data_IF_963508272675
#
_entry.id   IF_963508272675
#
_cell.length_a   1.000
_cell.length_b   1.000
_cell.length_c   1.000
_cell.angle_alpha   90.00
_cell.angle_beta   90.00
_cell.angle_gamma   90.00
#
_symmetry.space_group_name_H-M   'P 1'
#
loop_
_entity.id
_entity.type
_entity.pdbx_description
1 polymer ?
#
# COMPACT_ATOMS: atom_id res chain seq x y z
N UNK A 1 -29.13 -1.23 5.37
CA UNK A 1 -27.31 -1.27 5.04
C UNK A 1 -26.16 -1.57 5.97
N UNK A 2 -25.70 -2.03 4.92
CA UNK A 2 -24.41 -3.09 5.01
C UNK A 2 -23.37 -1.84 5.74
N UNK A 3 -22.77 -2.76 7.29
CA UNK A 3 -21.93 -2.03 8.11
C UNK A 3 -20.51 -1.82 7.55
N UNK A 4 -20.28 -1.00 7.49
CA UNK A 4 -17.99 -0.76 6.94
C UNK A 4 -17.56 -0.51 8.25
N UNK A 5 -16.37 -1.50 8.49
CA UNK A 5 -14.89 -1.43 9.41
C UNK A 5 -14.07 -1.15 8.93
N UNK A 6 -13.48 -0.40 9.25
CA UNK A 6 -12.37 0.15 8.60
C UNK A 6 -10.97 -0.89 10.32
N UNK A 7 -9.85 -1.33 9.90
CA UNK A 7 -8.99 -1.61 10.74
C UNK A 7 -8.08 -0.80 10.26
N UNK A 8 -7.22 0.05 11.63
CA UNK A 8 -5.85 0.23 11.08
C UNK A 8 -4.93 0.92 12.46
N UNK A 9 -4.18 1.72 12.39
CA UNK A 9 -3.29 2.24 13.18
C UNK A 9 -3.42 4.16 13.08
N UNK A 10 -3.07 4.91 13.83
CA UNK A 10 -2.75 5.73 13.63
C UNK A 10 -1.74 6.53 12.83
N UNK A 11 -2.54 6.58 11.55
CA UNK A 11 -1.36 6.91 10.30
C UNK A 11 -2.54 7.50 9.19
N UNK A 12 -2.33 8.33 8.06
CA UNK A 12 -2.50 8.88 7.14
C UNK A 12 -3.53 7.74 6.32
N UNK A 13 -2.76 6.62 6.02
CA UNK A 13 -3.47 5.48 5.24
C UNK A 13 -5.21 5.39 5.75
N UNK A 14 -4.87 5.28 7.52
CA UNK A 14 -6.58 4.61 8.04
C UNK A 14 -6.98 6.03 7.89
N UNK A 15 -6.87 6.88 8.22
CA UNK A 15 -7.78 8.44 7.51
C UNK A 15 -8.25 8.60 6.41
N UNK A 16 -7.11 8.26 5.43
CA UNK A 16 -7.52 8.62 3.84
C UNK A 16 -8.47 7.41 3.55
N UNK A 17 -8.41 6.41 4.06
CA UNK A 17 -9.70 5.31 4.18
C UNK A 17 -10.88 5.47 4.68
N UNK A 18 -10.92 6.77 5.57
CA UNK A 18 -12.08 6.51 6.27
C UNK A 18 -12.84 7.88 5.99
N UNK A 19 -11.86 8.26 5.14
CA UNK A 19 -12.00 10.11 3.76
C UNK A 19 -12.86 9.21 2.83
N UNK A 20 -12.50 8.10 1.98
CA UNK A 20 -12.76 7.55 0.92
C UNK A 20 -14.29 7.49 0.76
N UNK A 21 -14.36 6.72 2.45
CA UNK A 21 -15.92 5.73 2.50
C UNK A 21 -16.48 6.80 2.88
N UNK A 22 -16.20 8.17 3.67
CA UNK A 22 -17.33 8.88 4.47
C UNK A 22 -18.22 9.64 3.43
N UNK A 23 -17.20 10.22 2.21
CA UNK A 23 -17.51 11.12 0.85
C UNK A 23 -18.48 10.76 0.21
N UNK A 24 -18.12 9.15 0.02
CA UNK A 24 -19.27 8.27 -0.61
C UNK A 24 -20.22 7.89 0.00
N UNK A 25 -20.82 8.27 1.60
CA UNK A 25 -21.62 9.02 1.89
C UNK A 25 -22.06 7.31 2.98
N UNK A 26 -20.74 6.37 3.46
CA UNK A 26 -20.80 5.75 4.15
C UNK A 26 -20.27 5.54 5.82
N UNK A 27 -21.17 5.07 6.94
CA UNK A 27 -21.05 5.47 8.14
C UNK A 27 -19.95 3.98 8.38
N UNK A 28 -19.24 4.76 8.98
CA UNK A 28 -17.84 3.88 10.05
C UNK A 28 -17.77 3.32 11.32
N UNK A 29 -17.88 2.02 11.05
CA UNK A 29 -16.82 1.62 12.32
C UNK A 29 -15.22 1.68 12.58
N UNK A 30 -14.78 2.12 13.26
CA UNK A 30 -13.30 2.15 12.79
C UNK A 30 -12.67 1.11 14.58
N UNK A 31 -12.06 0.48 14.03
CA UNK A 31 -11.21 -0.12 14.83
C UNK A 31 -9.31 0.16 14.59
N UNK A 32 -9.14 0.75 15.71
CA UNK A 32 -7.71 1.31 15.87
C UNK A 32 -6.65 0.72 17.30
N UNK A 33 -5.53 -0.39 16.27
CA UNK A 33 -5.14 -0.70 17.05
C UNK A 33 -3.88 0.27 17.48
N UNK A 34 -3.50 -0.29 19.27
CA UNK A 34 -2.66 0.40 19.65
C UNK A 34 -3.14 1.74 20.40
N UNK A 35 -3.57 2.52 20.11
CA UNK A 35 -4.27 4.10 20.67
C UNK A 35 -4.89 4.39 19.95
N UNK A 36 -5.58 5.81 20.56
CA UNK A 36 -6.59 6.98 20.06
C UNK A 36 -5.40 7.35 19.42
N UNK A 37 -6.10 8.65 18.86
CA UNK A 37 -5.63 9.36 17.89
C UNK A 37 -6.52 10.24 16.77
N UNK A 38 -5.80 11.30 16.21
CA UNK A 38 -6.49 12.13 15.32
C UNK A 38 -8.04 11.59 14.40
N UNK A 39 -7.52 10.13 14.03
CA UNK A 39 -8.71 9.51 12.68
C UNK A 39 -10.27 9.33 13.49
N UNK A 40 -9.77 9.21 14.46
CA UNK A 40 -11.50 8.98 15.69
C UNK A 40 -12.03 10.37 15.44
N UNK A 41 -11.52 11.56 15.83
CA UNK A 41 -11.98 12.39 15.72
C UNK A 41 -12.33 13.26 13.77
N UNK A 42 -12.03 12.45 12.88
CA UNK A 42 -13.06 11.97 11.70
C UNK A 42 -14.87 12.05 11.73
N UNK A 43 -15.47 13.33 11.29
CA UNK A 43 -16.29 13.91 11.01
C UNK A 43 -17.45 12.14 10.27
N UNK A 44 -16.94 11.49 10.29
CA UNK A 44 -17.32 10.20 9.27
C UNK A 44 -17.04 8.79 9.71
N UNK A 45 -16.36 9.18 11.16
CA UNK A 45 -16.53 7.88 12.62
C UNK A 45 -17.49 7.95 12.89
N UNK A 46 -18.97 6.67 12.90
CA UNK A 46 -19.80 6.53 13.92
C UNK A 46 -19.27 6.33 15.17
N UNK A 47 -18.25 5.07 15.38
CA UNK A 47 -17.60 4.05 17.06
C UNK A 47 -16.53 3.87 16.80
N UNK A 48 -15.48 4.03 17.21
CA UNK A 48 -14.06 3.75 17.67
C UNK A 48 -14.18 2.76 18.69
N UNK A 49 -13.33 1.59 18.20
CA UNK A 49 -13.13 0.44 19.32
C UNK A 49 -11.88 0.54 18.97
N UNK A 50 -10.81 0.31 20.55
CA UNK A 50 -9.61 0.19 20.71
C UNK A 50 -9.26 -0.95 20.73
N UNK A 51 -8.39 -1.63 20.21
CA UNK A 51 -7.34 -2.69 20.14
C UNK A 51 -5.98 -2.80 20.60
N UNK A 52 -5.72 -3.33 21.57
CA UNK A 52 -4.52 -3.42 22.31
C UNK A 52 -3.27 -3.86 21.22
N UNK A 53 -3.67 -4.77 20.25
CA UNK A 53 -2.61 -5.15 19.65
C UNK A 53 -3.83 -6.16 18.13
N UNK A 54 -2.82 -6.31 17.29
CA UNK A 54 -3.98 -6.71 15.93
C UNK A 54 -4.60 -8.42 16.62
N UNK A 55 -4.12 -8.94 17.44
CA UNK A 55 -4.40 -10.27 18.12
C UNK A 55 -5.77 -10.25 18.60
N UNK A 56 -6.37 -9.35 19.07
CA UNK A 56 -7.40 -9.03 19.34
C UNK A 56 -9.00 -8.57 18.27
N UNK A 57 -8.46 -8.24 17.23
CA UNK A 57 -9.31 -7.77 15.48
C UNK A 57 -10.25 -8.66 15.90
N UNK A 58 -9.75 -10.52 15.79
CA UNK A 58 -10.89 -10.77 15.45
C UNK A 58 -11.78 -11.39 16.40
N UNK A 59 -11.70 -10.98 17.83
CA UNK A 59 -12.65 -11.14 18.83
C UNK A 59 -13.49 -10.13 18.73
N UNK A 60 -12.95 -8.54 18.52
CA UNK A 60 -13.79 -7.59 18.49
C UNK A 60 -14.65 -7.27 17.15
N UNK A 61 -14.40 -8.17 16.04
CA UNK A 61 -14.71 -8.08 15.06
C UNK A 61 -16.18 -9.25 15.47
N UNK A 62 -15.73 -10.55 15.98
CA UNK A 62 -17.01 -11.19 16.48
C UNK A 62 -18.07 -10.91 17.37
N UNK A 63 -17.41 -10.34 18.48
CA UNK A 63 -18.19 -10.10 19.64
C UNK A 63 -19.02 -8.67 19.10
N UNK A 64 -18.64 -8.20 18.33
CA UNK A 64 -19.34 -6.77 18.11
C UNK A 64 -20.49 -6.83 16.96
N UNK A 65 -20.24 -7.77 15.89
CA UNK A 65 -20.36 -7.75 14.41
C UNK A 65 -21.29 -9.03 14.06
N UNK A 66 -20.35 -10.02 14.58
CA UNK A 66 -20.70 -11.59 14.39
C UNK A 66 -21.98 -12.16 14.07
N UNK A 67 -22.93 -11.07 14.71
CA UNK A 67 -25.03 -11.68 13.94
C UNK A 67 -25.20 -10.53 13.26
N UNK A 68 -24.32 -10.01 12.21
CA UNK A 68 -25.18 -9.09 11.70
C UNK A 68 -25.80 -9.64 10.50
N UNK A 69 -27.22 -9.03 9.98
CA UNK A 69 -28.10 -10.22 9.24
C UNK A 69 -27.51 -9.89 7.75
N UNK A 70 -26.53 -8.65 7.34
CA UNK A 70 -25.77 -8.61 5.87
C UNK A 70 -24.40 -8.54 6.50
N UNK A 71 -23.68 -9.36 6.22
CA UNK A 71 -21.86 -9.56 5.99
C UNK A 71 -21.24 -7.77 6.05
N UNK A 72 -20.95 -7.48 7.67
CA UNK A 72 -20.39 -6.55 6.83
C UNK A 72 -18.39 -6.85 6.10
N UNK A 73 -18.64 -5.49 5.92
CA UNK A 73 -16.87 -5.34 5.09
C UNK A 73 -16.17 -4.54 5.86
N UNK A 74 -15.03 -5.50 6.27
CA UNK A 74 -13.86 -5.03 6.92
C UNK A 74 -12.67 -4.89 6.18
N UNK A 75 -12.29 -3.86 6.33
CA UNK A 75 -11.07 -3.17 5.51
C UNK A 75 -9.96 -2.90 6.15
N UNK A 76 -8.80 -3.67 6.25
CA UNK A 76 -7.56 -3.29 6.85
C UNK A 76 -6.66 -2.46 5.88
N UNK A 77 -5.79 -1.37 6.49
CA UNK A 77 -5.09 -0.92 6.35
C UNK A 77 -3.54 -0.77 6.84
N UNK A 78 -3.20 -2.12 7.48
CA UNK A 78 -2.06 -2.54 7.36
C UNK A 78 -1.96 -3.55 6.99
N UNK A 79 -0.15 -4.45 6.74
CA UNK A 79 0.02 -5.38 6.50
C UNK A 79 -0.42 -6.82 7.92
N UNK A 80 -0.05 -6.16 8.98
CA UNK A 80 -0.52 -7.03 9.64
C UNK A 80 -2.09 -7.39 10.22
N UNK A 81 -2.82 -6.33 10.08
CA UNK A 81 -4.38 -6.71 10.20
C UNK A 81 -4.81 -7.44 8.70
N UNK A 82 -4.37 -6.97 7.42
CA UNK A 82 -4.83 -8.01 6.30
C UNK A 82 -4.12 -9.40 7.03
N UNK A 83 -2.82 -9.68 7.28
CA UNK A 83 -2.45 -11.09 7.54
C UNK A 83 -3.22 -11.85 8.70
N UNK A 84 -3.51 -10.96 10.13
CA UNK A 84 -4.24 -11.34 11.18
C UNK A 84 -5.78 -12.10 10.41
N UNK A 85 -6.89 -11.57 9.54
CA UNK A 85 -7.62 -11.81 8.55
C UNK A 85 -7.71 -13.03 8.08
N UNK A 86 -6.67 -12.50 7.22
CA UNK A 86 -6.23 -13.47 6.07
C UNK A 86 -5.90 -14.95 6.59
N UNK A 87 -5.19 -15.45 7.79
CA UNK A 87 -5.06 -16.37 8.07
C UNK A 87 -5.82 -17.15 8.98
N UNK A 88 -7.33 -16.18 9.02
CA UNK A 88 -8.44 -16.58 9.66
C UNK A 88 -9.50 -16.89 8.68
N UNK A 89 -9.37 -16.72 7.42
CA UNK A 89 -10.12 -16.99 6.41
C UNK A 89 -11.34 -17.77 6.55
N UNK A 90 -11.55 -18.63 6.47
CA UNK A 90 -12.17 -20.06 6.59
C UNK A 90 -12.92 -19.91 7.58
N UNK A 91 -12.81 -19.42 9.10
CA UNK A 91 -13.68 -19.00 10.08
C UNK A 91 -14.46 -17.51 9.99
N UNK A 92 -13.95 -16.67 9.03
CA UNK A 92 -14.40 -15.46 9.00
C UNK A 92 -15.10 -15.17 7.39
N UNK A 93 -15.13 -16.02 6.79
CA UNK A 93 -15.78 -15.67 5.52
C UNK A 93 -17.71 -15.93 4.96
N UNK A 94 -17.96 -16.53 6.26
CA UNK A 94 -19.42 -16.59 6.32
C UNK A 94 -20.00 -15.90 7.08
N UNK A 95 -19.18 -15.01 8.05
CA UNK A 95 -20.08 -13.94 8.77
C UNK A 95 -19.09 -12.08 8.67
N UNK A 96 -18.21 -12.16 7.48
CA UNK A 96 -17.52 -11.28 7.22
C UNK A 96 -16.99 -11.03 5.73
N UNK A 97 -16.92 -10.01 5.17
CA UNK A 97 -16.46 -9.84 3.77
C UNK A 97 -14.65 -8.96 3.84
N UNK A 98 -13.78 -9.32 3.47
CA UNK A 98 -12.86 -8.91 3.23
C UNK A 98 -11.71 -9.10 2.46
N UNK A 99 -10.50 -8.75 2.06
CA UNK A 99 -9.40 -8.69 1.33
C UNK A 99 -9.10 -10.18 1.69
N UNK A 100 -8.70 -11.25 0.51
CA UNK A 100 -8.48 -12.43 0.75
C UNK A 100 -7.53 -13.20 -0.48
N UNK A 101 -7.41 -14.18 -0.59
CA UNK A 101 -6.94 -15.14 -2.18
C UNK A 101 -7.78 -16.09 -1.75
N UNK A 102 -8.81 -16.30 -1.12
CA UNK A 102 -9.91 -17.54 -1.19
C UNK A 102 -9.24 -18.82 -0.23
N UNK A 103 -8.52 -18.74 0.62
CA UNK A 103 -8.00 -19.73 1.82
C UNK A 103 -7.60 -18.80 2.57
N UNK A 104 -7.37 -19.37 3.81
CA UNK A 104 -6.37 -19.33 5.23
C UNK A 104 -5.02 -18.87 4.88
N UNK A 105 -4.23 -18.02 5.11
CA UNK A 105 -2.83 -17.91 5.08
C UNK A 105 -2.54 -17.25 3.84
N UNK A 106 -3.28 -17.69 2.33
CA UNK A 106 -3.07 -17.67 1.04
C UNK A 106 -2.46 -15.69 0.42
N UNK A 107 -3.22 -15.13 1.53
CA UNK A 107 -2.58 -13.39 0.43
C UNK A 107 -1.65 -12.84 1.65
N UNK A 108 -0.97 -13.95 3.05
CA UNK A 108 -0.19 -13.82 3.62
C UNK A 108 0.98 -14.02 3.08
N UNK A 109 0.52 -15.96 2.46
CA UNK A 109 1.96 -16.20 1.73
C UNK A 109 2.67 -15.33 0.37
N UNK A 110 1.24 -14.88 -0.31
CA UNK A 110 2.13 -13.66 -1.29
C UNK A 110 2.35 -12.29 -0.89
N UNK A 111 2.65 -12.15 0.28
CA UNK A 111 2.99 -10.75 0.77
C UNK A 111 4.71 -11.23 0.99
N UNK A 112 5.14 -12.94 0.72
CA UNK A 112 6.19 -12.74 0.66
C UNK A 112 7.07 -12.41 -0.58
N UNK A 113 7.87 -11.57 -0.58
CA UNK A 113 8.89 -11.00 -1.98
C UNK A 113 9.45 -11.76 -2.91
N UNK A 114 10.17 -13.32 -2.10
CA UNK A 114 10.52 -13.76 -3.01
C UNK A 114 9.48 -14.36 -4.22
N UNK A 115 7.96 -14.84 -3.59
CA UNK A 115 6.91 -15.40 -4.13
C UNK A 115 5.86 -14.18 -4.97
N UNK A 116 6.20 -12.83 -4.70
CA UNK A 116 6.21 -12.13 -5.50
C UNK A 116 6.96 -11.52 -6.93
N UNK A 117 8.03 -11.78 -6.42
CA UNK A 117 8.80 -11.82 -7.76
C UNK A 117 8.64 -13.38 -8.69
N UNK A 118 8.76 -14.21 -8.34
CA UNK A 118 8.59 -15.24 -9.18
C UNK A 118 6.81 -15.31 -9.86
N UNK A 119 6.08 -14.18 -9.35
CA UNK A 119 4.83 -14.50 -10.13
C UNK A 119 4.91 -13.25 -11.06
N UNK A 120 5.40 -12.21 -10.41
CA UNK A 120 5.87 -10.74 -11.61
C UNK A 120 6.32 -11.07 -12.72
N UNK A 121 7.59 -12.09 -12.35
CA UNK A 121 8.36 -12.59 -13.52
C UNK A 121 7.62 -13.75 -14.72
N UNK A 122 6.41 -14.57 -13.78
CA UNK A 122 5.69 -15.26 -14.74
C UNK A 122 4.53 -14.39 -15.84
N UNK A 123 4.12 -14.10 -15.28
CA UNK A 123 3.46 -12.75 -16.06
C UNK A 123 3.92 -11.95 -16.74
N UNK A 124 5.56 -11.65 -17.21
CA UNK A 124 6.14 -10.92 -17.84
C UNK A 124 6.46 -9.76 -17.14
N UNK A 125 6.83 -9.69 -16.05
CA UNK A 125 6.89 -7.99 -15.37
C UNK A 125 8.16 -8.20 -15.12
N UNK A 126 8.98 -6.97 -15.18
CA UNK A 126 9.85 -7.00 -15.50
C UNK A 126 10.57 -7.07 -13.86
N UNK A 127 11.56 -7.79 -13.65
CA UNK A 127 11.94 -8.15 -12.31
C UNK A 127 13.70 -7.89 -12.09
N UNK A 128 14.08 -7.00 -10.99
CA UNK A 128 15.85 -6.87 -11.07
C UNK A 128 16.52 -8.10 -11.08
N UNK A 129 17.51 -8.44 -11.75
CA UNK A 129 18.13 -10.07 -11.69
C UNK A 129 18.53 -9.98 -10.02
N UNK A 130 18.32 -11.41 -9.25
CA UNK A 130 18.64 -11.53 -8.09
C UNK A 130 18.60 -12.85 -7.67
N UNK A 131 19.75 -13.37 -6.39
CA UNK A 131 19.56 -14.85 -6.19
C UNK A 131 20.01 -14.39 -4.51
N UNK A 132 20.06 -15.74 -3.90
CA UNK A 132 20.02 -15.87 -2.71
C UNK A 132 21.41 -16.52 -2.22
N UNK A 133 22.57 -15.54 -1.88
CA UNK A 133 23.75 -16.05 -1.82
C UNK A 133 23.99 -17.18 -0.48
N UNK A 134 24.78 -18.43 -1.72
CA UNK A 134 24.98 -19.87 -1.01
C UNK A 134 26.49 -20.12 -0.74
N UNK A 135 27.19 -19.54 -0.63
CA UNK A 135 28.74 -19.72 -0.08
C UNK A 135 29.60 -19.48 -1.28
N UNK A 136 28.72 -19.76 -2.36
CA UNK A 136 29.43 -18.43 -3.90
C UNK A 136 28.39 -17.56 -4.43
N UNK A 137 29.59 -16.95 -5.15
CA UNK A 137 29.04 -15.86 -5.78
C UNK A 137 28.56 -16.58 -7.37
N UNK A 138 26.96 -16.15 -7.93
CA UNK A 138 26.58 -15.98 -9.05
C UNK A 138 27.54 -14.79 -10.12
N UNK A 139 26.72 -15.27 -11.33
CA UNK A 139 27.38 -14.04 -12.21
C UNK A 139 26.17 -12.95 -11.60
N UNK A 140 26.73 -11.70 -11.21
CA UNK A 140 26.34 -10.35 -10.82
C UNK A 140 26.22 -9.61 -11.32
N UNK A 141 25.30 -8.66 -12.04
CA UNK A 141 25.17 -7.25 -12.34
C UNK A 141 25.75 -6.48 -11.65
N UNK A 142 26.72 -5.93 -11.58
CA UNK A 142 27.30 -4.33 -10.83
C UNK A 142 26.87 -3.11 -11.66
N UNK A 143 26.32 -2.17 -10.62
CA UNK A 143 26.65 -2.09 -8.65
C UNK A 143 25.21 -2.94 -8.41
N UNK A 144 25.31 -3.78 -8.02
CA UNK A 144 24.51 -5.12 -6.73
C UNK A 144 23.81 -4.23 -5.64
N UNK A 145 22.78 -4.45 -4.67
CA UNK A 145 22.29 -4.65 -3.74
C UNK A 145 22.56 -6.02 -2.85
N UNK A 146 23.14 -5.79 -1.75
CA UNK A 146 23.12 -6.63 -0.71
C UNK A 146 22.15 -6.51 0.76
N UNK A 147 21.07 -7.05 0.72
CA UNK A 147 19.84 -6.95 1.31
C UNK A 147 19.38 -8.57 2.41
N UNK A 148 19.18 -8.63 3.77
CA UNK A 148 18.70 -9.79 4.01
C UNK A 148 17.32 -10.00 3.17
N UNK A 149 17.18 -11.18 3.36
CA UNK A 149 15.74 -12.02 2.52
C UNK A 149 14.67 -11.61 3.98
N UNK A 150 14.90 -11.72 5.09
CA UNK A 150 14.08 -11.32 5.93
C UNK A 150 14.27 -10.32 6.94
N UNK A 151 13.80 -9.17 6.92
CA UNK A 151 14.13 -8.20 8.14
C UNK A 151 13.63 -8.39 9.76
N UNK A 152 14.73 -9.30 10.30
CA UNK A 152 14.31 -9.58 11.25
C UNK A 152 14.79 -8.19 12.34
N UNK A 153 13.57 -7.80 13.09
CA UNK A 153 14.14 -6.71 13.87
C UNK A 153 13.63 -5.44 13.38
N UNK A 154 13.33 -5.13 12.45
CA UNK A 154 12.85 -3.93 11.95
C UNK A 154 14.64 -2.84 11.21
N UNK A 155 15.44 -3.92 11.11
CA UNK A 155 17.02 -3.24 10.73
C UNK A 155 17.10 -3.35 8.98
N UNK A 156 17.14 -2.52 8.43
CA UNK A 156 16.86 -2.61 7.28
C UNK A 156 18.83 -2.78 6.68
N UNK A 157 19.68 -3.47 6.88
CA UNK A 157 20.64 -3.21 6.27
C UNK A 157 21.02 -3.33 4.97
N UNK A 158 21.18 -2.35 3.87
CA UNK A 158 21.13 -2.65 2.56
C UNK A 158 22.76 -2.16 2.54
N UNK A 159 23.46 -2.60 1.72
CA UNK A 159 24.53 -2.09 1.33
C UNK A 159 24.76 -2.14 -0.11
N UNK A 160 25.06 -0.94 -0.95
CA UNK A 160 25.67 -0.99 -2.34
C UNK A 160 26.89 -1.17 -2.71
N UNK A 161 26.96 -2.31 -3.69
CA UNK A 161 28.51 -3.06 -3.75
C UNK A 161 28.86 -2.83 -5.37
N UNK A 162 29.34 -2.05 -5.28
CA UNK A 162 30.05 -1.33 -7.10
C UNK A 162 30.78 -2.91 -7.74
N UNK A 163 31.67 -3.22 -7.18
CA UNK A 163 32.22 -4.48 -7.89
C UNK A 163 32.35 -5.53 -6.85
N UNK A 164 32.86 -6.66 -7.34
CA UNK A 164 32.79 -8.23 -6.51
C UNK A 164 33.78 -7.84 -5.24
N UNK A 165 34.58 -7.15 -5.10
CA UNK A 165 35.46 -7.37 -3.72
C UNK A 165 34.64 -6.19 -2.74
N UNK A 166 33.97 -5.37 -3.18
CA UNK A 166 33.05 -4.94 -2.04
C UNK A 166 31.57 -5.65 -2.04
N UNK A 167 31.36 -6.43 -2.69
CA UNK A 167 30.63 -7.49 -2.36
C UNK A 167 30.97 -8.74 -1.41
N UNK A 168 32.24 -9.01 -1.89
CA UNK A 168 32.57 -10.09 -0.64
C UNK A 168 32.81 -9.64 0.85
N UNK A 169 33.32 -8.34 0.99
CA UNK A 169 33.57 -7.43 2.01
C UNK A 169 31.78 -7.28 2.33
N UNK A 170 30.96 -6.94 1.85
CA UNK A 170 29.45 -6.32 2.19
C UNK A 170 28.96 -7.88 2.60
N UNK A 171 29.14 -8.72 2.11
CA UNK A 171 28.62 -10.28 2.68
C UNK A 171 29.22 -10.71 4.22
N UNK A 172 30.37 -10.63 4.09
CA UNK A 172 30.95 -10.56 5.65
C UNK A 172 30.58 -10.00 7.03
N UNK A 173 29.97 -8.77 6.45
CA UNK A 173 29.29 -8.22 7.29
C UNK A 173 27.95 -8.43 7.97
N UNK A 174 27.40 -9.60 6.58
CA UNK A 174 26.55 -10.04 7.66
C UNK A 174 26.40 -11.60 8.71
N UNK A 175 25.47 -11.64 9.50
CA UNK A 175 25.69 -12.45 10.64
C UNK A 175 25.76 -14.19 9.74
N UNK A 176 26.21 -15.15 10.05
CA UNK A 176 26.06 -16.27 9.57
C UNK A 176 24.72 -17.25 9.11
N UNK A 177 23.83 -16.15 10.26
CA UNK A 177 22.40 -17.19 10.38
C UNK A 177 21.36 -15.91 8.86
N UNK A 178 22.18 -15.04 8.46
CA UNK A 178 21.53 -14.22 7.71
C UNK A 178 20.91 -14.77 6.52
N UNK A 179 20.23 -15.09 6.00
CA UNK A 179 20.10 -15.11 4.03
C UNK A 179 20.10 -14.32 3.80
N UNK A 180 21.17 -14.07 2.53
CA UNK A 180 21.42 -12.52 1.98
C UNK A 180 21.22 -12.64 0.54
N UNK A 181 20.37 -11.70 -0.09
CA UNK A 181 20.16 -11.54 -1.26
C UNK A 181 21.28 -10.77 -1.96
N UNK A 182 21.09 -10.82 -2.77
CA UNK A 182 22.14 -10.18 -3.60
C UNK A 182 21.30 -9.68 -5.01
N UNK A 183 21.16 -8.46 -5.25
CA UNK A 183 20.04 -8.10 -6.66
C UNK A 183 21.02 -6.97 -6.89
N UNK A 184 20.33 -6.91 -8.67
CA UNK A 184 21.18 -5.44 -9.58
C UNK A 184 20.00 -4.69 -8.90
N UNK A 185 21.08 -4.05 -8.56
CA UNK A 185 20.80 -2.01 -8.19
C UNK A 185 20.22 -1.58 -9.59
N UNK A 186 19.10 -1.05 -9.72
CA UNK A 186 18.32 0.10 -10.49
C UNK A 186 18.52 1.22 -10.02
N UNK A 187 19.31 1.87 -11.16
CA UNK A 187 19.24 3.33 -10.63
C UNK A 187 18.40 4.04 -10.91
N UNK A 188 16.88 4.42 -10.25
CA UNK A 188 16.23 5.11 -10.03
C UNK A 188 16.31 6.39 -10.48
N UNK A 189 15.12 6.75 -11.88
CA UNK A 189 14.73 7.58 -12.47
C UNK A 189 13.21 8.30 -11.26
N UNK A 190 12.82 7.33 -11.09
CA UNK A 190 11.89 7.83 -10.29
C UNK A 190 10.66 6.21 -9.69
N UNK A 191 9.74 6.60 -8.82
CA UNK A 191 9.14 4.97 -8.70
C UNK A 191 7.04 5.29 -8.82
N UNK A 192 6.79 4.27 -9.70
CA UNK A 192 5.15 4.47 -9.43
C UNK A 192 4.58 3.19 -8.87
N UNK A 193 3.19 3.95 -8.03
CA UNK A 193 2.52 2.64 -7.58
C UNK A 193 1.26 2.59 -8.30
N UNK A 194 0.99 1.60 -8.61
CA UNK A 194 -0.15 0.95 -10.03
C UNK A 194 -1.11 0.71 -8.78
N UNK A 195 -1.93 1.55 -8.84
CA UNK A 195 -3.37 1.60 -7.73
C UNK A 195 -4.20 0.78 -8.12
N UNK A 196 -4.93 -0.81 -7.72
CA UNK A 196 -6.19 -0.96 -8.33
C UNK A 196 -7.07 -2.01 -7.28
N UNK A 197 -8.52 -2.34 -7.76
CA UNK A 197 -9.18 -3.18 -6.83
C UNK A 197 -9.69 -4.44 -7.70
N UNK A 198 -9.40 -5.67 -6.75
CA UNK A 198 -9.81 -6.83 -7.58
C UNK A 198 -11.04 -7.11 -6.70
N UNK A 199 -11.85 -7.76 -7.65
CA UNK A 199 -13.56 -7.92 -7.16
C UNK A 199 -14.34 -9.26 -8.13
N UNK A 200 -14.99 -9.93 -7.65
CA UNK A 200 -15.73 -10.59 -8.82
C UNK A 200 -16.15 -10.42 -10.38
N UNK A 201 -16.17 -9.00 -10.67
CA UNK A 201 -16.32 -8.66 -11.77
C UNK A 201 -14.64 -8.38 -12.60
N UNK A 202 -13.65 -8.73 -11.64
CA UNK A 202 -12.03 -8.59 -12.48
C UNK A 202 -10.99 -7.59 -12.04
N UNK A 203 -10.42 -7.58 -12.36
CA UNK A 203 -9.58 -6.38 -11.67
C UNK A 203 -9.48 -4.82 -12.13
N UNK A 204 -9.27 -3.86 -12.03
CA UNK A 204 -9.89 -2.64 -12.04
C UNK A 204 -8.69 -1.17 -11.60
N UNK A 205 -7.99 -0.91 -12.50
CA UNK A 205 -6.74 -0.05 -12.66
C UNK A 205 -7.38 1.22 -12.90
N UNK A 206 -7.69 2.04 -12.06
CA UNK A 206 -7.78 3.74 -12.65
C UNK A 206 -7.02 4.65 -12.84
N UNK A 207 -5.97 4.37 -11.99
CA UNK A 207 -4.55 5.60 -12.51
C UNK A 207 -3.25 4.52 -11.43
N UNK A 208 -2.69 5.67 -11.60
CA UNK A 208 -0.94 5.10 -10.47
C UNK A 208 -0.38 6.21 -10.01
N UNK A 209 0.15 6.48 -8.84
CA UNK A 209 0.94 7.23 -8.41
C UNK A 209 2.56 7.78 -9.04
N UNK A 210 2.88 8.89 -9.45
CA UNK A 210 4.66 8.79 -9.45
C UNK A 210 4.78 9.59 -8.33
N UNK A 211 5.67 9.03 -7.61
CA UNK A 211 6.79 9.63 -6.16
C UNK A 211 7.53 10.26 -6.70
N UNK A 212 7.32 11.74 -5.96
CA UNK A 212 8.59 12.61 -6.28
C UNK A 212 9.62 12.60 -5.27
N UNK A 213 8.81 12.69 -3.82
CA UNK A 213 9.81 12.54 -2.77
C UNK A 213 8.98 11.36 -1.90
N UNK A 214 10.09 10.77 -1.23
CA UNK A 214 9.50 9.46 -0.37
C UNK A 214 10.14 9.55 1.07
N UNK A 215 10.22 9.00 1.93
CA UNK A 215 11.09 8.86 3.31
C UNK A 215 10.91 7.40 3.95
N UNK A 216 11.97 6.83 4.01
CA UNK A 216 11.70 5.19 4.75
C UNK A 216 10.47 4.64 4.36
N UNK A 217 10.37 4.55 2.98
CA UNK A 217 9.27 3.97 1.63
C UNK A 217 8.47 4.39 2.03
N UNK A 218 7.84 5.40 2.87
CA UNK A 218 6.88 5.82 2.57
C UNK A 218 6.24 7.72 1.68
N UNK A 219 5.56 7.21 0.76
CA UNK A 219 5.56 8.49 -0.31
C UNK A 219 5.17 10.29 0.52
N UNK A 220 5.58 10.71 0.33
CA UNK A 220 5.60 11.98 0.66
C UNK A 220 5.05 13.20 -0.47
N UNK A 221 5.48 13.51 -1.24
CA UNK A 221 5.08 14.16 -2.46
C UNK A 221 5.10 13.42 -3.81
N UNK A 222 3.53 13.35 -3.83
CA UNK A 222 3.37 12.84 -5.41
C UNK A 222 2.91 13.16 -6.18
N UNK A 223 2.16 13.22 -8.05
CA UNK A 223 1.63 12.98 -8.66
C UNK A 223 0.80 11.86 -8.92
N UNK A 224 -0.49 12.07 -8.83
CA UNK A 224 -1.83 11.04 -9.27
C UNK A 224 -1.45 10.99 -10.69
N UNK A 225 -1.68 10.06 -11.51
CA UNK A 225 -1.55 9.88 -12.97
C UNK A 225 -2.93 9.17 -13.95
N UNK A 226 -3.43 9.52 -14.52
CA UNK A 226 -4.25 8.63 -15.56
C UNK A 226 -3.31 7.13 -15.44
N UNK A 227 -4.25 6.10 -15.68
CA UNK A 227 -3.48 4.95 -16.42
C UNK A 227 -3.17 4.76 -17.74
N UNK A 228 -3.80 5.53 -18.72
CA UNK A 228 -3.19 5.88 -19.88
C UNK A 228 -1.76 5.76 -20.42
N UNK A 229 -1.26 7.02 -19.51
CA UNK A 229 -0.32 7.52 -19.38
C UNK A 229 1.04 5.85 -19.37
N UNK A 230 0.46 5.07 -18.68
CA UNK A 230 1.20 3.53 -18.58
C UNK A 230 1.40 2.63 -20.21
N UNK A 231 1.99 2.02 -20.58
CA UNK A 231 1.59 1.16 -21.78
C UNK A 231 0.89 0.19 -21.48
N UNK A 232 -0.31 -0.07 -22.43
CA UNK A 232 -1.28 -0.54 -22.11
C UNK A 232 -0.91 -2.31 -21.63
N UNK A 233 0.20 -2.98 -22.68
CA UNK A 233 0.57 -4.21 -22.06
C UNK A 233 1.10 -4.22 -20.73
N UNK A 234 1.93 -3.33 -20.15
CA UNK A 234 2.27 -3.56 -18.44
C UNK A 234 1.10 -3.24 -17.58
N UNK A 235 0.10 -2.63 -18.08
CA UNK A 235 -1.11 -2.86 -17.32
C UNK A 235 -1.84 -3.99 -17.29
N UNK A 236 -1.91 -4.62 -18.62
CA UNK A 236 -2.18 -5.96 -18.57
C UNK A 236 -1.62 -6.86 -17.74
N UNK A 237 -0.27 -7.20 -17.70
CA UNK A 237 0.81 -7.60 -17.13
C UNK A 237 0.22 -7.55 -15.34
N UNK A 238 0.28 -7.09 -15.09
CA UNK A 238 -0.25 -6.43 -13.82
C UNK A 238 -1.68 -6.62 -13.06
N UNK A 239 -2.55 -6.13 -14.12
CA UNK A 239 -3.88 -7.39 -14.20
C UNK A 239 -3.84 -8.91 -13.59
N UNK A 240 -2.74 -9.58 -14.63
CA UNK A 240 -2.71 -11.18 -14.72
C UNK A 240 -1.72 -11.57 -13.40
N UNK A 241 -1.10 -10.39 -12.62
CA UNK A 241 -0.35 -11.04 -11.59
C UNK A 241 -1.66 -10.78 -10.30
N UNK A 242 -2.21 -9.70 -10.32
CA UNK A 242 -2.99 -10.11 -8.88
C UNK A 242 -4.03 -11.09 -9.64
N UNK A 243 -4.79 -11.43 -10.94
CA UNK A 243 -5.64 -12.62 -10.94
C UNK A 243 -4.58 -14.15 -11.04
N UNK A 244 -3.35 -14.11 -11.08
CA UNK A 244 -2.60 -15.17 -10.34
C UNK A 244 -2.35 -15.48 -9.01
N UNK A 245 -2.64 -14.94 -8.38
CA UNK A 245 -2.96 -14.88 -7.06
C UNK A 245 -4.20 -14.90 -6.47
N UNK A 246 -5.14 -15.02 -7.28
CA UNK A 246 -6.84 -15.36 -6.61
C UNK A 246 -6.95 -14.31 -5.72
N UNK A 247 -6.44 -12.76 -5.92
CA UNK A 247 -6.58 -11.62 -5.29
C UNK A 247 -8.25 -11.14 -5.42
N UNK A 248 -8.55 -11.14 -4.25
CA UNK A 248 -9.91 -10.05 -3.96
C UNK A 248 -9.70 -9.13 -2.84
N UNK A 249 -9.68 -7.47 -3.42
CA UNK A 249 -9.27 -6.32 -2.68
C UNK A 249 -8.29 -5.24 -3.10
N UNK A 250 -8.46 -4.40 -2.52
CA UNK A 250 -7.45 -2.85 -2.75
C UNK A 250 -6.38 -3.73 -2.70
N UNK A 251 -4.66 -2.89 -3.92
CA UNK A 251 -3.86 -3.55 -3.87
C UNK A 251 -3.17 -2.11 -4.57
N UNK A 252 -1.72 -2.44 -4.49
CA UNK A 252 -1.03 -1.21 -5.03
C UNK A 252 0.05 -1.84 -4.94
N UNK A 253 0.44 -2.25 -6.55
CA UNK A 253 2.00 -2.36 -7.03
C UNK A 253 3.07 -1.32 -7.25
N UNK A 254 4.51 -1.89 -6.68
CA UNK A 254 5.44 -0.74 -6.77
C UNK A 254 6.44 -0.89 -7.94
N UNK A 255 6.60 0.07 -8.91
CA UNK A 255 7.71 -0.16 -9.63
C UNK A 255 8.92 0.96 -9.41
N UNK A 256 10.03 0.41 -9.93
CA UNK A 256 11.15 1.79 -10.15
C UNK A 256 11.07 1.66 -11.87
N UNK A 257 11.17 2.94 -12.38
CA UNK A 257 11.09 3.46 -13.88
C UNK A 257 12.61 3.50 -13.94
N UNK A 258 13.14 3.12 -14.78
CA UNK A 258 14.78 3.15 -15.59
C UNK A 258 14.96 2.52 -16.74
N UNK A 259 15.38 3.53 -17.84
CA UNK A 259 15.54 3.20 -18.99
C UNK A 259 14.10 2.56 -19.93
N UNK A 260 13.55 3.22 -19.66
CA UNK A 260 12.25 3.27 -20.12
C UNK A 260 11.42 1.19 -19.77
N UNK A 261 12.19 1.02 -18.88
CA UNK A 261 11.20 -0.22 -18.49
C UNK A 261 11.06 -0.25 -16.76
N UNK A 262 9.79 -0.81 -16.51
CA UNK A 262 9.48 -0.45 -15.02
C UNK A 262 10.01 -2.26 -14.29
N UNK A 263 10.58 -1.62 -13.16
CA UNK A 263 11.16 -3.25 -12.47
C UNK A 263 10.36 -2.94 -11.47
N UNK A 264 10.02 -4.43 -11.57
CA UNK A 264 8.95 -4.94 -9.91
C UNK A 264 9.63 -4.80 -9.17
N UNK A 265 9.48 -3.88 -7.14
CA UNK A 265 9.55 -3.74 -6.39
C UNK A 265 9.14 -4.60 -5.36
N UNK A 266 7.69 -4.14 -5.33
CA UNK A 266 6.65 -5.10 -4.21
C UNK A 266 5.03 -5.20 -4.73
N UNK A 267 4.86 -5.44 -4.08
CA UNK A 267 2.74 -6.02 -4.29
C UNK A 267 2.34 -5.47 -2.99
N UNK A 268 1.36 -4.80 -2.30
CA UNK A 268 0.90 -3.99 -1.38
C UNK A 268 -0.47 -4.96 -1.27
N UNK A 269 -1.01 -6.20 -0.91
CA UNK A 269 -2.10 -6.68 -0.75
C UNK A 269 -3.14 -5.99 0.06
N UNK A 270 -3.27 -5.24 0.16
CA UNK A 270 -4.05 -4.20 1.39
C UNK A 270 -4.41 -2.73 0.66
N UNK A 271 -5.19 -2.10 1.16
CA UNK A 271 -5.23 -0.37 1.13
C UNK A 271 -3.71 0.17 0.88
N UNK A 272 -3.83 0.93 -0.03
CA UNK A 272 -2.07 1.68 -0.44
C UNK A 272 -2.14 3.35 0.32
N UNK A 273 -1.11 3.75 1.25
CA UNK A 273 -1.75 5.09 1.88
C UNK A 273 -2.13 5.85 0.53
N UNK A 274 -1.34 6.19 -0.91
CA UNK A 274 -1.35 6.37 -1.38
C UNK A 274 -3.23 6.53 -2.00
N UNK A 275 -4.07 5.72 -2.04
CA UNK A 275 -5.22 5.36 -2.43
C UNK A 275 -6.19 6.37 -2.30
N UNK A 276 -6.06 7.51 -1.37
CA UNK A 276 -6.81 8.33 -0.79
C UNK A 276 -6.57 9.63 -1.95
N UNK A 277 -4.99 9.71 -2.47
CA UNK A 277 -4.91 10.61 -3.55
C UNK A 277 -5.70 10.14 -4.78
N UNK A 278 -5.62 9.09 -5.52
CA UNK A 278 -6.60 8.30 -6.05
C UNK A 278 -8.05 8.53 -6.41
N UNK A 279 -8.42 9.00 -4.80
CA UNK A 279 -10.07 9.03 -4.71
C UNK A 279 -10.23 10.69 -4.93
N UNK A 280 -9.39 11.45 -4.67
CA UNK A 280 -9.28 12.95 -4.65
C UNK A 280 -9.21 13.10 -6.19
N UNK A 281 -8.51 12.36 -7.24
CA UNK A 281 -8.23 12.52 -8.74
C UNK A 281 -9.63 12.14 -8.97
N UNK A 282 -10.48 11.60 -8.68
CA UNK A 282 -12.23 10.94 -8.90
C UNK A 282 -12.25 9.88 -9.09
N UNK A 283 -11.06 8.90 -8.71
CA UNK A 283 -11.25 7.03 -8.92
C UNK A 283 -11.09 6.61 -7.06
N UNK A 284 -12.31 6.66 -6.60
CA UNK A 284 -12.47 6.43 -5.13
C UNK A 284 -13.12 4.40 -5.07
N UNK A 285 -11.71 4.08 -4.96
CA UNK A 285 -11.07 2.34 -4.93
C UNK A 285 -11.87 2.05 -3.85
N UNK A 286 -11.93 2.58 -2.71
CA UNK A 286 -12.68 2.02 -1.56
C UNK A 286 -13.94 1.95 -1.56
N UNK A 287 -14.63 3.22 -2.37
CA UNK A 287 -16.04 3.25 -2.66
C UNK A 287 -16.28 1.76 -3.47
N UNK A 288 -15.53 1.52 -4.95
CA UNK A 288 -15.65 0.78 -5.62
C UNK A 288 -16.01 -0.82 -5.06
N UNK A 289 -14.71 -0.70 -4.42
CA UNK A 289 -14.83 -2.43 -3.69
C UNK A 289 -15.87 -2.41 -2.79
N UNK A 290 -16.43 -1.67 -2.10
CA UNK A 290 -18.01 -1.46 -1.01
C UNK A 290 -19.08 -2.09 -2.01
N UNK A 291 -18.98 -1.50 -3.16
CA UNK A 291 -20.37 -1.23 -3.64
C UNK A 291 -19.86 -2.40 -4.94
N UNK A 292 -18.90 -3.50 -4.96
CA UNK A 292 -18.81 -4.47 -5.85
C UNK A 292 -19.73 -5.54 -5.15
N UNK A 293 -20.16 -5.41 -3.71
CA UNK A 293 -20.86 -6.69 -3.40
C UNK A 293 -22.37 -5.75 -3.06
N UNK A 294 -22.85 -4.83 -4.20
CA UNK A 294 -24.14 -4.75 -4.02
C UNK A 294 -24.60 -5.10 -5.65
N UNK A 295 -26.02 -5.24 -5.73
CA UNK A 295 -26.52 -4.94 -7.27
C UNK A 295 -26.29 -4.19 -8.03
N UNK A 296 -26.14 -2.47 -7.50
CA UNK A 296 -26.13 -1.33 -8.17
C UNK A 296 -24.65 -1.55 -9.15
N UNK A 297 -24.71 -0.85 -10.56
CA UNK A 297 -24.06 -1.19 -11.32
C UNK A 297 -22.92 -0.16 -10.78
N UNK A 298 -21.54 -0.52 -10.31
CA UNK A 298 -19.90 0.16 -10.02
C UNK A 298 -20.10 1.52 -10.99
N UNK A 299 -19.95 2.77 -11.16
CA UNK A 299 -19.47 3.94 -12.26
C UNK A 299 -18.31 3.28 -11.81
N UNK A 300 -17.63 3.45 -13.46
CA UNK A 300 -16.80 3.45 -14.07
C UNK A 300 -15.93 4.69 -13.60
N UNK A 301 -14.59 4.56 -12.38
CA UNK A 301 -14.13 6.13 -11.90
C UNK A 301 -12.98 5.43 -12.95
N UNK A 302 -12.83 6.93 -13.49
CA UNK A 302 -11.35 7.38 -14.52
C UNK A 302 -10.39 8.35 -13.46
N UNK A 303 -9.40 8.35 -13.76
CA UNK A 303 -8.59 9.45 -13.61
C UNK A 303 -8.39 10.00 -14.56
N UNK A 304 -9.13 11.45 -14.97
CA UNK A 304 -8.95 12.17 -16.07
C UNK A 304 -7.73 13.50 -15.96
N UNK A 305 -7.23 13.81 -14.54
CA UNK A 305 -6.62 14.75 -14.59
C UNK A 305 -5.29 14.42 -13.65
N UNK A 306 -3.97 14.73 -13.50
CA UNK A 306 -3.49 15.01 -13.22
C UNK A 306 -3.52 16.00 -12.00
N UNK A 307 -2.89 15.35 -10.48
CA UNK A 307 -2.91 16.29 -9.15
C UNK A 307 -2.02 15.88 -8.33
N UNK A 308 -1.78 17.03 -8.04
CA UNK A 308 -0.30 16.73 -6.83
C UNK A 308 -1.13 16.45 -5.74
N UNK A 309 -0.57 15.73 -4.81
CA UNK A 309 -0.85 15.12 -3.40
C UNK A 309 0.27 14.72 -2.21
N UNK A 310 0.57 15.72 -0.98
CA UNK A 310 1.56 16.08 -0.07
C UNK A 310 1.12 15.60 1.24
N UNK A 311 1.67 14.82 1.42
CA UNK A 311 1.90 14.49 3.39
C UNK A 311 2.27 15.62 3.77
N UNK A 312 1.99 16.53 4.53
CA UNK A 312 2.08 17.61 4.96
C UNK A 312 2.88 17.63 5.70
N UNK A 313 3.13 17.17 6.96
CA UNK A 313 3.86 17.63 7.87
C UNK A 313 4.88 16.54 8.01
N UNK A 314 5.18 15.56 7.38
CA UNK A 314 6.36 14.52 6.71
C UNK A 314 7.07 14.96 5.71
N UNK A 315 6.88 15.60 4.85
CA UNK A 315 7.07 16.35 3.54
C UNK A 315 7.53 17.32 4.25
N UNK A 316 6.82 18.59 4.61
CA UNK A 316 7.93 19.23 5.30
C UNK A 316 9.27 19.43 5.99
N UNK A 317 8.83 18.39 6.90
CA UNK A 317 10.11 17.54 7.62
C UNK A 317 10.97 17.03 6.95
N UNK A 318 10.92 16.79 5.51
CA UNK A 318 11.76 16.10 5.16
C UNK A 318 12.46 16.92 3.65
N UNK A 319 11.89 18.07 3.30
CA UNK A 319 11.94 18.73 2.21
C UNK A 319 13.49 19.21 2.11
N UNK A 320 14.45 19.54 3.12
CA UNK A 320 15.54 19.73 2.64
C UNK A 320 16.53 18.50 2.12
N UNK A 321 15.77 17.55 2.13
CA UNK A 321 16.75 16.18 1.93
C UNK A 321 16.78 15.84 0.27
N UNK A 322 15.52 17.04 0.04
CA UNK A 322 15.45 17.05 -1.65
C UNK A 322 15.89 18.36 -2.22
N UNK A 323 16.48 19.12 -1.53
CA UNK A 323 17.10 20.84 -1.69
C UNK A 323 15.89 21.56 -1.62
N UNK A 324 14.40 21.26 -1.31
CA UNK A 324 13.43 22.39 -1.17
C UNK A 324 13.16 23.36 -0.51
N UNK A 325 13.43 24.79 -0.88
CA UNK A 325 13.23 25.21 0.34
C UNK A 325 11.93 26.02 0.28
N UNK A 326 11.79 26.58 1.79
CA UNK A 326 10.68 26.78 2.58
C UNK A 326 9.53 27.57 1.29
N UNK A 327 9.76 28.60 0.86
CA UNK A 327 8.98 29.59 -0.91
C UNK A 327 8.68 27.95 -1.81
N UNK A 328 9.33 27.11 -2.21
CA UNK A 328 8.66 26.04 -3.48
C UNK A 328 7.95 25.14 -2.50
N UNK A 329 8.34 24.87 -1.17
CA UNK A 329 7.51 23.96 -0.82
C UNK A 329 6.07 24.02 -0.22
N UNK A 330 6.04 25.99 -0.07
CA UNK A 330 4.79 26.58 0.40
C UNK A 330 3.91 26.63 -0.91
N UNK A 331 4.23 26.68 -1.63
CA UNK A 331 3.89 27.08 -3.69
C UNK A 331 3.42 25.10 -3.41
N UNK A 332 4.35 24.53 -3.64
CA UNK A 332 3.31 23.18 -4.24
C UNK A 332 2.39 22.62 -2.87
N UNK A 333 2.58 22.75 -1.81
CA UNK A 333 1.67 22.65 -0.60
C UNK A 333 0.21 23.31 -0.98
N UNK A 334 0.43 24.92 -1.41
CA UNK A 334 -0.88 25.40 -1.63
C UNK A 334 -1.41 25.24 -3.24
N UNK A 335 -0.48 24.65 -4.39
CA UNK A 335 -1.20 24.09 -5.49
C UNK A 335 -1.67 22.43 -5.22
N UNK A 336 -0.83 21.59 -4.80
CA UNK A 336 -1.54 20.54 -3.92
C UNK A 336 -3.21 20.48 -3.97
N UNK A 337 -3.95 19.58 -4.92
CA UNK A 337 -5.42 19.01 -4.74
C UNK A 337 -5.55 18.24 -3.44
N UNK A 338 -4.81 17.45 -3.39
CA UNK A 338 -4.65 16.43 -2.22
C UNK A 338 -3.79 16.75 -0.87
N UNK A 339 -4.12 17.11 0.11
CA UNK A 339 -3.79 16.97 1.51
C UNK A 339 -3.72 16.20 2.30
N UNK A 340 -2.95 15.29 2.69
CA UNK A 340 -3.73 13.75 3.47
C UNK A 340 -3.86 14.41 4.73
N UNK A 341 -3.86 15.13 5.49
CA UNK A 341 -4.26 15.87 7.13
C UNK A 341 -5.18 17.08 6.91
N UNK A 342 -5.12 17.73 6.07
CA UNK A 342 -6.03 18.71 5.50
C UNK A 342 -7.07 18.50 4.83
N UNK A 343 -8.65 18.65 5.26
CA UNK A 343 -9.36 18.23 4.09
C UNK A 343 -10.47 19.58 4.71
N UNK A 344 -10.95 20.55 3.60
CA UNK A 344 -12.07 21.12 4.33
C UNK A 344 -13.72 21.02 4.64
N UNK A 345 -13.71 19.65 4.21
CA UNK A 345 -15.04 18.61 4.52
C UNK A 345 -14.75 17.96 6.00
N UNK A 346 -13.55 17.47 6.26
CA UNK A 346 -13.23 16.68 7.59
C UNK A 346 -12.35 17.61 8.10
N UNK A 347 -11.92 18.86 8.50
CA UNK A 347 -10.72 19.56 9.14
C UNK A 347 -10.32 19.20 10.46
N UNK A 348 -11.35 18.37 11.31
CA UNK A 348 -11.04 18.30 12.88
C UNK A 348 -9.76 17.41 13.10
N UNK A 349 -9.32 15.83 12.05
CA UNK A 349 -8.53 15.37 12.33
C UNK A 349 -6.93 16.00 12.13
N UNK A 350 -7.32 17.45 10.77
CA UNK A 350 -5.53 17.65 11.09
C UNK A 350 -5.22 18.52 12.31
N UNK A 351 -5.84 19.36 13.17
CA UNK A 351 -5.48 19.97 14.63
C UNK A 351 -5.48 18.99 15.85
N UNK A 352 -5.23 17.65 15.57
CA UNK A 352 -5.17 16.73 16.19
C UNK A 352 -4.21 15.85 15.92
N UNK A 353 -3.83 15.61 14.88
CA UNK A 353 -2.73 15.30 13.82
C UNK A 353 -1.00 15.76 14.78
N UNK A 354 0.18 14.93 15.20
CA UNK A 354 0.90 15.29 15.88
C UNK A 354 1.87 16.24 14.79
N UNK A 355 2.16 17.14 15.32
CA UNK A 355 3.24 18.40 14.72
C UNK A 355 4.69 18.00 15.10
N UNK A 356 4.53 16.16 15.36
CA UNK A 356 6.17 15.79 15.71
C UNK A 356 7.52 15.62 15.12
#
# INVERSE_FOLDING_TARGET
MRKIIVVGVVHHNTLGMVRCLGCAGFCIDLILVGHDGYISKSRYVKRTILANDESEIINILQDNYGNESEKPIVIPCTDKASSVLDLKYNKLKDSFLFFNCGDDGMATYYMNKQVQVEIASSVGITTPSSYEYKGELQKTIFPCLLKPVQSINGGKKVLICNNEKELQTGISSFSKQDVVLVQQFIKKEYEIVVLGCSTSKGVFIPGYIMKHRDFDGGTLFSTVCPIEDLPSEFVKRCKKMIVAMNYSGLFGIEFIKCNNQYYFIEANLRNDATTYALAVAGANLPEYYVNSFSRENNKTLVVTKRIDAIVEFNDYKHRKDYNVGLCSWLKQYFSSKCKYYWNCKDPIPFFFAPFK
#
